data_IF_483856128837
#
_entry.id   IF_483856128837
#
_cell.length_a   1.000
_cell.length_b   1.000
_cell.length_c   1.000
_cell.angle_alpha   90.00
_cell.angle_beta   90.00
_cell.angle_gamma   90.00
#
_symmetry.space_group_name_H-M   'P 1'
#
loop_
_entity.id
_entity.type
_entity.pdbx_description
1 polymer ?
#
# COMPACT_ATOMS: atom_id res chain seq x y z
N UNK A 1 -35.02 22.82 51.52
CA UNK A 1 -34.19 23.89 50.89
C UNK A 1 -32.53 22.55 50.91
N UNK A 2 -32.09 22.85 49.51
CA UNK A 2 -31.15 21.81 49.38
C UNK A 2 -29.74 23.03 49.83
N UNK A 3 -28.58 21.99 50.07
CA UNK A 3 -27.61 22.54 49.88
C UNK A 3 -26.81 21.58 48.81
N UNK A 4 -26.04 21.64 47.81
CA UNK A 4 -25.79 20.85 47.23
C UNK A 4 -24.45 20.92 47.19
N UNK A 5 -23.44 19.55 47.34
CA UNK A 5 -22.10 19.49 47.14
C UNK A 5 -22.19 19.29 45.76
N UNK A 6 -21.44 20.49 44.95
CA UNK A 6 -21.14 20.09 43.11
C UNK A 6 -19.75 19.50 43.02
N UNK A 7 -19.55 18.40 43.36
CA UNK A 7 -18.37 17.47 42.97
C UNK A 7 -17.60 17.93 41.53
N UNK A 8 -16.95 19.11 41.11
CA UNK A 8 -16.26 19.13 39.47
C UNK A 8 -15.66 18.03 39.08
N UNK A 9 -16.58 17.15 37.89
CA UNK A 9 -15.63 16.08 37.60
C UNK A 9 -14.95 16.92 36.69
N UNK A 10 -13.41 16.92 36.91
CA UNK A 10 -12.11 16.92 36.24
C UNK A 10 -13.03 16.33 34.77
N UNK A 11 -12.14 16.48 33.42
CA UNK A 11 -12.37 16.37 32.16
C UNK A 11 -11.50 14.99 32.19
N UNK A 12 -11.22 14.11 32.21
CA UNK A 12 -10.22 12.97 32.22
C UNK A 12 -9.52 13.50 30.77
N UNK A 13 -7.97 13.35 30.60
CA UNK A 13 -7.43 13.55 29.73
C UNK A 13 -7.49 12.65 28.44
N UNK A 14 -8.19 11.50 29.49
CA UNK A 14 -8.68 10.06 27.91
C UNK A 14 -9.59 10.43 27.10
N UNK A 15 -9.82 11.56 26.78
CA UNK A 15 -11.06 11.88 26.12
C UNK A 15 -11.27 12.49 24.60
N UNK A 16 -9.19 12.62 24.47
CA UNK A 16 -9.35 13.42 22.97
C UNK A 16 -8.97 12.91 22.14
N UNK A 17 -8.09 11.43 22.68
CA UNK A 17 -7.81 9.75 21.51
C UNK A 17 -9.35 9.45 21.12
N UNK A 18 -10.49 9.59 21.42
CA UNK A 18 -11.68 9.08 20.76
C UNK A 18 -12.35 9.79 19.86
N UNK A 19 -12.11 10.92 19.47
CA UNK A 19 -12.60 12.04 18.55
C UNK A 19 -12.03 11.96 17.30
N UNK A 20 -10.87 11.66 17.27
CA UNK A 20 -10.15 11.66 16.10
C UNK A 20 -10.02 10.13 15.76
N UNK A 21 -10.25 9.79 14.76
CA UNK A 21 -9.73 7.99 14.10
C UNK A 21 -7.56 8.05 13.99
N UNK A 22 -7.99 7.42 15.42
CA UNK A 22 -6.32 6.82 15.37
C UNK A 22 -5.82 6.05 14.49
N UNK A 23 -5.31 6.61 13.53
CA UNK A 23 -4.88 5.90 12.45
C UNK A 23 -3.36 5.15 13.53
N UNK A 24 -3.41 3.81 13.52
CA UNK A 24 -2.52 3.43 14.66
C UNK A 24 -0.91 3.88 14.08
N UNK A 25 -0.04 4.51 15.23
CA UNK A 25 0.98 4.73 14.18
C UNK A 25 1.70 3.61 13.56
N UNK A 26 2.61 4.02 12.19
CA UNK A 26 2.21 3.20 11.18
C UNK A 26 3.91 2.65 11.62
N UNK A 27 4.19 0.94 11.66
CA UNK A 27 4.93 -0.10 11.95
C UNK A 27 5.98 0.97 11.72
N UNK A 28 6.88 0.29 12.58
CA UNK A 28 8.41 1.01 12.51
C UNK A 28 9.26 -0.15 11.50
N UNK A 29 8.90 -1.14 10.54
CA UNK A 29 9.73 -1.34 9.70
C UNK A 29 8.71 -0.79 8.23
N UNK A 30 7.86 -0.05 8.96
CA UNK A 30 7.38 0.52 7.19
C UNK A 30 7.41 2.19 7.65
N UNK A 31 8.66 2.66 8.28
CA UNK A 31 9.09 3.99 8.20
C UNK A 31 9.32 4.28 6.76
N UNK A 32 9.42 5.86 6.79
CA UNK A 32 9.58 6.34 5.19
C UNK A 32 11.15 6.40 5.37
N UNK A 33 12.00 6.36 5.94
CA UNK A 33 13.41 5.97 5.80
C UNK A 33 13.81 4.34 5.05
N UNK A 34 13.01 3.50 6.06
CA UNK A 34 12.51 2.10 5.45
C UNK A 34 12.42 1.51 4.12
N UNK A 35 11.35 2.27 3.60
CA UNK A 35 10.57 2.58 2.73
C UNK A 35 11.66 2.93 1.35
N UNK A 36 12.55 4.00 1.66
CA UNK A 36 13.33 4.63 1.09
C UNK A 36 14.22 3.53 1.10
N UNK A 37 15.23 2.54 2.09
CA UNK A 37 16.13 1.80 1.77
C UNK A 37 16.00 0.92 0.60
N UNK A 38 14.18 -0.12 0.83
CA UNK A 38 13.92 -0.47 -0.12
C UNK A 38 14.35 -0.32 -1.45
N UNK A 39 13.54 1.55 -1.76
CA UNK A 39 13.80 2.10 -3.30
C UNK A 39 15.18 2.19 -3.48
N UNK A 40 15.76 2.34 -2.71
CA UNK A 40 17.68 2.58 -3.19
C UNK A 40 18.28 1.31 -2.88
N UNK A 41 17.55 0.15 -3.09
CA UNK A 41 18.26 -1.62 -2.92
C UNK A 41 18.93 -1.68 -1.83
N UNK A 42 19.21 -0.62 -1.00
CA UNK A 42 20.02 -1.32 0.32
C UNK A 42 19.54 -2.49 1.30
N UNK A 43 18.20 -3.09 0.93
CA UNK A 43 17.75 -4.42 1.37
C UNK A 43 18.24 -5.24 0.53
N UNK A 44 18.27 -6.55 1.19
CA UNK A 44 18.22 -7.78 0.69
C UNK A 44 16.64 -7.87 -0.44
N UNK A 45 17.12 -8.85 -1.58
CA UNK A 45 15.76 -9.16 -2.64
C UNK A 45 14.94 -10.13 -1.71
N UNK A 46 15.46 -10.56 -0.71
CA UNK A 46 14.83 -11.62 0.32
C UNK A 46 14.25 -10.90 1.54
N UNK A 47 14.93 -9.78 2.56
CA UNK A 47 14.16 -9.26 3.05
C UNK A 47 12.93 -8.28 2.52
N UNK A 48 12.98 -7.77 1.47
CA UNK A 48 11.87 -7.29 0.61
C UNK A 48 10.61 -7.91 0.48
N UNK A 49 11.18 -9.16 0.08
CA UNK A 49 10.29 -10.33 -0.04
C UNK A 49 9.84 -10.62 1.42
N UNK A 50 10.18 -10.98 2.16
CA UNK A 50 9.69 -11.33 3.91
C UNK A 50 8.90 -10.30 4.47
N UNK A 51 9.20 -8.84 3.95
CA UNK A 51 8.86 -7.42 4.70
C UNK A 51 6.83 -7.65 3.99
N UNK A 52 6.78 -7.85 2.40
CA UNK A 52 5.76 -7.56 2.01
C UNK A 52 5.32 -8.80 1.85
N UNK A 53 5.60 -10.41 2.26
CA UNK A 53 5.02 -11.35 2.67
C UNK A 53 4.30 -11.24 4.32
N UNK A 54 4.55 -10.66 4.62
CA UNK A 54 3.99 -10.52 6.15
C UNK A 54 2.85 -9.34 5.97
N UNK A 55 3.28 -8.39 5.22
CA UNK A 55 2.23 -7.40 5.49
C UNK A 55 0.95 -7.81 4.30
N UNK A 56 1.37 -8.90 3.30
CA UNK A 56 0.55 -9.49 2.70
C UNK A 56 -0.73 -10.89 3.85
N UNK A 57 -0.07 -10.90 4.72
CA UNK A 57 -0.88 -11.48 5.61
C UNK A 57 0.12 -13.33 5.40
N UNK A 58 0.77 -13.70 4.61
CA UNK A 58 1.54 -14.65 5.09
C UNK A 58 2.16 -14.97 6.32
N UNK A 59 2.58 -16.12 6.79
CA UNK A 59 2.91 -16.39 8.00
C UNK A 59 3.67 -17.76 8.19
N UNK A 60 5.01 -17.65 8.49
CA UNK A 60 5.49 -18.91 8.20
C UNK A 60 5.23 -19.89 9.55
N UNK A 61 4.73 -21.57 9.04
CA UNK A 61 4.46 -21.75 10.26
C UNK A 61 5.58 -22.83 10.61
N UNK A 62 6.12 -23.44 11.82
CA UNK A 62 6.83 -24.14 12.30
C UNK A 62 7.18 -25.06 11.57
N UNK A 63 6.44 -25.93 11.07
CA UNK A 63 6.58 -27.23 10.17
C UNK A 63 7.14 -26.98 8.17
N UNK A 64 7.57 -25.34 8.18
CA UNK A 64 8.03 -24.73 7.02
C UNK A 64 6.76 -24.80 6.07
N UNK A 65 5.99 -24.92 6.66
CA UNK A 65 4.37 -24.50 5.46
C UNK A 65 4.24 -23.05 6.13
N UNK A 66 3.00 -22.49 5.00
CA UNK A 66 2.53 -21.21 4.76
C UNK A 66 1.22 -20.92 5.37
N UNK A 67 1.35 -20.19 6.45
CA UNK A 67 -0.21 -20.13 6.76
C UNK A 67 -0.56 -18.95 6.43
N UNK A 68 -1.85 -18.90 5.38
CA UNK A 68 -2.40 -18.04 4.37
C UNK A 68 -3.67 -17.48 4.78
N UNK A 69 -4.30 -17.96 6.11
CA UNK A 69 -5.64 -17.97 6.73
C UNK A 69 -6.14 -16.05 6.68
N UNK A 70 -4.92 -15.68 7.31
CA UNK A 70 -5.14 -13.82 7.37
C UNK A 70 -4.44 -13.14 5.59
N UNK A 71 -4.34 -14.45 4.57
CA UNK A 71 -3.69 -13.14 3.28
C UNK A 71 -5.48 -12.85 2.63
N UNK A 72 -5.41 -12.11 1.75
CA UNK A 72 -6.40 -11.27 1.38
C UNK A 72 -6.97 -12.18 0.36
N UNK A 73 -8.28 -12.87 0.45
CA UNK A 73 -9.02 -14.34 -0.70
C UNK A 73 -8.50 -13.63 -1.79
N UNK A 74 -9.03 -12.84 -2.53
CA UNK A 74 -8.79 -12.83 -4.20
C UNK A 74 -7.08 -13.07 -4.36
N UNK A 75 -5.76 -12.63 -3.40
CA UNK A 75 -4.66 -13.02 -3.53
C UNK A 75 -4.17 -14.39 -3.35
N UNK A 76 -5.08 -14.75 -2.31
CA UNK A 76 -4.57 -16.04 -1.94
C UNK A 76 -5.17 -16.73 -2.97
N UNK A 77 -6.00 -16.87 -3.88
CA UNK A 77 -6.82 -17.60 -4.60
C UNK A 77 -5.65 -17.89 -6.00
N UNK A 78 -4.92 -16.65 -5.99
CA UNK A 78 -3.85 -16.26 -7.46
C UNK A 78 -2.75 -17.09 -6.92
N UNK A 79 -2.02 -16.83 -5.48
CA UNK A 79 -1.00 -17.04 -5.07
C UNK A 79 -0.97 -17.83 -3.87
N UNK A 80 -1.28 -19.50 -3.61
CA UNK A 80 -1.78 -19.86 -2.04
C UNK A 80 -0.45 -19.93 -1.88
N UNK A 81 0.65 -19.92 -2.63
CA UNK A 81 2.44 -19.33 -1.75
C UNK A 81 3.23 -18.39 -1.84
N UNK A 82 3.54 -17.96 -1.04
CA UNK A 82 4.21 -16.52 -1.23
C UNK A 82 5.44 -16.56 -2.66
N UNK A 83 4.48 -15.89 -3.47
CA UNK A 83 5.68 -15.37 -4.65
C UNK A 83 6.36 -14.41 -4.78
N UNK A 84 7.60 -14.98 -5.30
CA UNK A 84 8.70 -13.99 -5.38
C UNK A 84 8.44 -11.99 -6.43
N UNK A 85 8.35 -11.24 -5.63
CA UNK A 85 8.02 -10.14 -6.09
C UNK A 85 9.09 -9.06 -6.18
N UNK A 86 10.13 -9.28 -6.29
CA UNK A 86 11.63 -8.62 -6.82
C UNK A 86 12.60 -9.47 -7.82
N UNK A 87 12.58 -10.68 -7.99
CA UNK A 87 13.64 -11.35 -9.08
C UNK A 87 14.53 -11.76 -8.16
N UNK A 88 14.42 -12.49 -7.45
CA UNK A 88 15.70 -12.96 -6.38
C UNK A 88 17.04 -13.69 -7.49
N UNK A 89 16.31 -14.39 -8.53
CA UNK A 89 17.46 -15.43 -8.98
C UNK A 89 18.08 -14.49 -10.42
N UNK A 90 17.31 -12.66 -10.15
CA UNK A 90 18.19 -12.09 -11.35
C UNK A 90 18.26 -12.50 -13.10
N UNK A 91 17.25 -13.43 -12.77
CA UNK A 91 17.22 -14.12 -14.42
C UNK A 91 15.79 -13.33 -15.43
N UNK A 92 16.10 -12.69 -16.07
CA UNK A 92 15.00 -11.97 -16.58
C UNK A 92 14.40 -12.95 -18.46
N UNK A 93 14.96 -14.30 -17.78
CA UNK A 93 14.14 -15.14 -18.98
C UNK A 93 12.85 -15.17 -19.17
N UNK A 94 11.78 -15.14 -20.15
CA UNK A 94 10.54 -15.22 -19.79
C UNK A 94 9.48 -16.35 -18.94
N UNK A 95 10.70 -17.79 -18.63
CA UNK A 95 10.01 -18.63 -18.25
C UNK A 95 9.99 -18.33 -16.95
N UNK A 96 11.29 -17.96 -16.09
CA UNK A 96 11.56 -17.68 -14.46
C UNK A 96 11.12 -16.38 -14.61
N UNK A 97 10.94 -15.34 -15.40
CA UNK A 97 10.52 -13.85 -14.88
C UNK A 97 8.79 -13.54 -14.74
N UNK A 98 8.04 -14.62 -16.09
CA UNK A 98 7.01 -14.73 -16.11
C UNK A 98 5.73 -14.53 -14.51
N UNK A 99 6.19 -15.71 -13.84
CA UNK A 99 5.57 -15.72 -12.64
C UNK A 99 5.88 -13.88 -11.63
N UNK A 100 7.28 -13.92 -11.89
CA UNK A 100 7.77 -12.24 -10.62
C UNK A 100 6.86 -11.52 -11.20
N UNK A 101 6.32 -11.14 -12.88
CA UNK A 101 6.16 -9.95 -13.27
C UNK A 101 4.52 -10.00 -12.86
N UNK A 102 4.16 -11.43 -13.47
CA UNK A 102 1.95 -11.37 -12.65
C UNK A 102 1.95 -11.21 -11.63
N UNK A 103 2.65 -11.88 -10.42
CA UNK A 103 2.82 -11.00 -8.77
C UNK A 103 2.48 -9.63 -8.65
N UNK A 104 3.65 -8.95 -9.36
CA UNK A 104 3.89 -7.53 -9.05
C UNK A 104 2.63 -7.10 -9.62
N UNK A 105 2.17 -7.03 -10.70
CA UNK A 105 0.93 -6.64 -11.82
C UNK A 105 -0.05 -6.48 -11.24
N UNK A 106 0.23 -8.01 -10.52
CA UNK A 106 -1.71 -8.37 -9.06
C UNK A 106 -1.41 -7.08 -8.09
N UNK A 107 0.02 -7.14 -7.54
CA UNK A 107 0.13 -6.11 -6.39
C UNK A 107 -0.02 -4.59 -6.86
N UNK A 108 0.10 -4.08 -8.32
CA UNK A 108 0.25 -2.81 -8.81
C UNK A 108 -1.64 -2.55 -8.91
N UNK A 109 -2.18 -3.47 -9.33
CA UNK A 109 -3.63 -3.51 -9.74
C UNK A 109 -4.43 -3.51 -8.15
N UNK A 110 -3.92 -3.67 -6.97
CA UNK A 110 -4.54 -3.79 -5.63
C UNK A 110 -4.27 -2.03 -5.39
N UNK A 111 -3.39 -1.47 -5.71
CA UNK A 111 -3.30 0.00 -5.31
C UNK A 111 -4.15 0.85 -6.36
N UNK A 112 -5.07 1.70 -5.47
CA UNK A 112 -5.77 2.96 -5.96
C UNK A 112 -5.03 3.79 -6.73
N UNK A 113 -5.95 4.48 -7.76
CA UNK A 113 -4.62 5.51 -8.71
C UNK A 113 -4.59 6.77 -7.35
N UNK A 114 -5.12 6.74 -6.77
CA UNK A 114 -4.94 8.07 -5.56
C UNK A 114 -3.61 7.59 -4.64
N UNK A 115 -3.21 6.18 -4.70
CA UNK A 115 -2.07 5.87 -3.97
C UNK A 115 -0.96 5.64 -4.61
N UNK A 116 -1.03 5.88 -6.09
CA UNK A 116 -0.16 5.29 -7.29
C UNK A 116 1.36 6.28 -6.94
N UNK A 117 1.08 7.61 -6.56
CA UNK A 117 2.34 9.06 -6.42
C UNK A 117 2.54 8.97 -4.98
N UNK A 118 2.79 7.65 -3.95
CA UNK A 118 2.99 7.87 -2.60
C UNK A 118 4.38 7.75 -2.46
N UNK A 119 5.26 7.31 -3.62
CA UNK A 119 6.49 7.53 -3.82
C UNK A 119 7.06 9.00 -3.53
N UNK A 120 6.20 9.79 -4.24
CA UNK A 120 6.51 11.03 -4.53
C UNK A 120 6.29 11.81 -3.24
N UNK A 121 5.30 11.66 -3.21
CA UNK A 121 4.90 12.39 -2.06
C UNK A 121 5.39 11.95 -0.68
N UNK A 122 5.92 10.81 -0.24
CA UNK A 122 6.89 10.37 1.45
C UNK A 122 7.95 10.73 1.16
N UNK A 123 8.96 10.02 0.05
CA UNK A 123 10.05 10.33 -0.33
C UNK A 123 10.87 11.39 -0.56
N UNK A 124 10.01 12.24 -1.05
CA UNK A 124 10.64 13.97 -1.73
C UNK A 124 11.33 14.59 -0.55
N UNK A 125 10.27 14.91 0.75
CA UNK A 125 11.12 15.12 1.80
C UNK A 125 12.16 14.72 2.07
N UNK A 126 12.76 13.57 1.91
CA UNK A 126 13.75 12.40 2.36
C UNK A 126 14.54 12.65 1.31
N UNK A 127 14.82 13.36 0.55
CA UNK A 127 15.38 13.84 -0.86
C UNK A 127 15.66 13.21 -2.21
N UNK A 128 14.94 12.08 -1.83
CA UNK A 128 14.53 10.95 -3.06
C UNK A 128 13.99 11.80 -4.27
N UNK A 129 14.35 11.83 -5.44
CA UNK A 129 14.56 12.65 -7.10
C UNK A 129 13.77 12.00 -7.84
N UNK A 130 13.13 10.47 -7.70
CA UNK A 130 12.95 9.60 -8.71
C UNK A 130 14.02 8.69 -9.01
N UNK A 131 13.88 7.84 -10.29
CA UNK A 131 15.02 7.18 -10.48
C UNK A 131 15.61 7.54 -12.11
N UNK A 132 16.70 7.87 -12.02
CA UNK A 132 17.19 7.97 -13.29
C UNK A 132 17.04 7.46 -14.61
N UNK A 133 16.72 7.42 -15.95
CA UNK A 133 16.41 6.62 -17.09
C UNK A 133 17.49 5.58 -17.17
N UNK A 134 18.66 6.22 -16.63
CA UNK A 134 20.09 5.53 -16.87
C UNK A 134 20.34 4.60 -15.52
N UNK A 135 20.53 3.29 -16.31
CA UNK A 135 20.59 2.45 -15.14
C UNK A 135 19.41 1.66 -14.44
N UNK A 136 18.29 1.90 -14.59
CA UNK A 136 17.02 1.56 -14.22
C UNK A 136 16.88 -0.42 -14.51
N UNK A 137 16.84 -0.86 -13.56
CA UNK A 137 16.86 -2.36 -13.75
C UNK A 137 15.55 -3.14 -13.99
N UNK A 138 14.99 -3.99 -14.12
CA UNK A 138 13.45 -4.35 -13.41
C UNK A 138 13.28 -5.06 -11.67
N UNK A 139 15.07 -4.98 -11.29
CA UNK A 139 14.39 -5.35 -9.80
C UNK A 139 14.46 -4.60 -9.00
N UNK A 140 15.04 -2.85 -9.49
CA UNK A 140 14.70 -1.64 -9.15
C UNK A 140 13.50 -1.21 -9.30
N UNK A 141 12.83 -1.13 -10.32
CA UNK A 141 11.34 -0.83 -10.71
C UNK A 141 10.41 -1.79 -9.76
N UNK A 142 10.47 -2.68 -9.62
CA UNK A 142 9.70 -4.06 -8.50
C UNK A 142 10.29 -3.68 -7.31
N UNK A 143 11.03 -3.13 -6.77
CA UNK A 143 11.19 -2.88 -5.60
C UNK A 143 10.10 -1.25 -5.14
N UNK A 144 10.17 -0.04 -6.25
CA UNK A 144 9.73 1.10 -6.16
C UNK A 144 8.22 0.39 -6.30
N UNK A 145 8.15 -0.47 -6.83
CA UNK A 145 6.30 -1.31 -6.97
C UNK A 145 5.81 -1.42 -5.64
N UNK A 146 6.59 -2.39 -4.94
CA UNK A 146 6.60 -3.42 -3.42
C UNK A 146 6.21 -1.84 -2.68
N UNK A 147 7.65 -1.26 -2.63
CA UNK A 147 7.67 -0.05 -1.38
C UNK A 147 6.53 1.06 -1.70
N UNK A 148 5.86 0.95 -3.03
CA UNK A 148 4.51 2.02 -3.30
C UNK A 148 3.27 1.42 -2.91
N UNK A 149 3.06 -0.13 -2.47
CA UNK A 149 2.12 -1.21 -2.01
C UNK A 149 2.18 -1.10 -0.65
N UNK A 150 3.63 -0.96 -0.18
CA UNK A 150 3.41 -0.87 1.63
C UNK A 150 3.14 0.73 2.12
N UNK A 151 3.45 1.81 1.43
CA UNK A 151 3.12 2.84 1.43
C UNK A 151 1.46 2.87 1.79
N UNK A 152 0.81 2.12 0.43
CA UNK A 152 -0.60 2.61 0.38
C UNK A 152 -1.14 1.24 1.66
N UNK A 153 -0.74 0.55 1.85
CA UNK A 153 -1.08 -0.45 3.26
C UNK A 153 -0.29 0.03 4.26
N UNK A 154 0.25 0.76 4.53
CA UNK A 154 0.31 1.95 5.99
C UNK A 154 -0.79 2.98 5.83
N UNK A 155 -1.15 3.37 4.70
CA UNK A 155 -1.72 4.71 4.79
C UNK A 155 -3.83 4.56 5.12
N UNK A 156 -3.83 2.93 4.46
CA UNK A 156 -5.29 3.21 4.04
C UNK A 156 -5.79 1.74 4.34
N UNK A 157 -4.67 0.70 4.90
CA UNK A 157 -5.28 -0.61 5.31
C UNK A 157 -5.03 -0.92 6.92
N UNK A 158 -3.78 -0.22 7.06
CA UNK A 158 -3.13 -0.38 8.45
C UNK A 158 -4.36 0.35 9.60
N UNK A 159 -4.94 -0.35 10.69
CA UNK A 159 -5.33 -0.12 11.97
C UNK A 159 -7.31 0.18 11.31
N UNK A 160 -7.76 -0.02 9.82
CA UNK A 160 -8.85 -0.07 9.15
C UNK A 160 -9.82 -0.87 9.29
N UNK A 161 -10.63 -1.07 10.09
CA UNK A 161 -11.87 -1.69 10.16
C UNK A 161 -12.25 -2.63 8.57
N UNK A 162 -12.49 -3.66 8.61
CA UNK A 162 -12.72 -4.59 6.80
C UNK A 162 -13.79 -3.42 6.77
N UNK A 163 -15.38 -3.03 7.31
CA UNK A 163 -16.34 -2.77 7.39
C UNK A 163 -15.95 -0.83 6.37
N UNK A 164 -15.10 -0.10 6.72
CA UNK A 164 -14.45 0.75 6.57
C UNK A 164 -14.08 0.82 5.06
N UNK A 165 -13.03 -0.16 5.20
CA UNK A 165 -13.03 -0.63 3.42
C UNK A 165 -13.94 -0.43 2.77
N UNK A 166 -14.90 -1.52 2.85
CA UNK A 166 -15.82 -1.79 1.80
C UNK A 166 -16.22 -0.62 1.34
N UNK A 167 -16.85 0.01 2.89
CA UNK A 167 -17.47 1.49 2.54
C UNK A 167 -16.34 2.78 1.53
N UNK A 168 -15.28 2.58 1.85
CA UNK A 168 -14.20 3.27 0.96
C UNK A 168 -14.50 2.92 -0.56
N UNK A 169 -14.27 1.59 -0.91
CA UNK A 169 -14.23 0.58 -1.86
C UNK A 169 -15.90 1.18 -2.51
N UNK A 170 -17.10 1.21 -1.99
CA UNK A 170 -17.70 1.53 -2.33
C UNK A 170 -18.14 2.74 -2.87
N UNK A 171 -17.91 3.70 -2.08
CA UNK A 171 -18.27 5.07 -2.36
C UNK A 171 -17.08 5.81 -3.56
N UNK A 172 -16.04 4.99 -3.73
CA UNK A 172 -14.69 4.84 -4.87
C UNK A 172 -15.44 4.78 -5.97
N UNK A 173 -16.17 3.50 -6.06
CA UNK A 173 -16.77 2.60 -7.08
C UNK A 173 -17.58 3.34 -7.86
N UNK A 174 -18.56 4.14 -6.55
CA UNK A 174 -19.38 5.05 -7.10
C UNK A 174 -18.98 6.24 -7.54
N UNK A 175 -17.51 7.26 -7.43
CA UNK A 175 -16.95 8.04 -7.77
C UNK A 175 -16.58 7.89 -9.19
N UNK A 176 -15.92 6.72 -9.35
CA UNK A 176 -15.54 6.62 -10.48
C UNK A 176 -16.41 5.56 -11.79
N UNK A 177 -17.59 5.19 -11.31
CA UNK A 177 -19.21 5.25 -12.01
C UNK A 177 -19.44 6.60 -12.39
N UNK A 178 -19.71 7.57 -11.36
CA UNK A 178 -19.97 9.00 -11.77
C UNK A 178 -19.10 9.74 -12.78
N UNK A 179 -17.80 9.43 -12.27
CA UNK A 179 -16.89 10.14 -13.81
C UNK A 179 -16.97 9.80 -15.08
N UNK A 180 -17.08 8.50 -14.77
CA UNK A 180 -17.67 7.72 -16.34
C UNK A 180 -18.59 8.23 -16.91
N UNK A 181 -19.81 8.15 -16.23
CA UNK A 181 -20.99 8.95 -16.90
C UNK A 181 -21.45 10.55 -17.32
N UNK A 182 -19.97 11.28 -17.13
CA UNK A 182 -19.90 12.27 -17.92
C UNK A 182 -19.50 12.37 -18.88
N UNK A 183 -20.93 12.79 -20.12
CA UNK A 183 -20.19 12.78 -21.10
C UNK A 183 -18.83 13.98 -21.85
N UNK A 184 -17.82 13.60 -22.45
CA UNK A 184 -16.81 14.19 -23.64
C UNK A 184 -16.99 15.80 -23.32
N UNK A 185 -16.92 16.88 -22.62
CA UNK A 185 -17.42 18.05 -23.02
C UNK A 185 -16.16 18.18 -24.07
N UNK A 186 -16.64 18.56 -25.22
CA UNK A 186 -16.40 19.32 -26.31
C UNK A 186 -15.00 19.93 -26.77
N UNK A 187 -14.66 18.94 -27.71
CA UNK A 187 -13.23 18.97 -29.02
C UNK A 187 -13.96 20.78 -29.68
N UNK A 188 -13.44 21.71 -29.20
CA UNK A 188 -13.30 22.88 -29.73
C UNK A 188 -12.71 22.59 -31.37
N UNK A 189 -13.44 23.00 -31.89
CA UNK A 189 -13.13 22.37 -33.74
C UNK A 189 -11.92 24.16 -33.80
N UNK A 190 -10.79 23.69 -34.50
CA UNK A 190 -10.00 25.14 -34.82
C UNK A 190 -10.15 25.36 -36.17
N UNK A 191 -10.75 26.41 -36.18
CA UNK A 191 -11.29 26.93 -37.05
C UNK A 191 -9.89 27.48 -38.46
N UNK A 192 -9.58 26.74 -39.51
CA UNK A 192 -8.50 27.75 -40.37
C UNK A 192 -9.37 28.88 -41.04
N UNK A 193 -9.17 29.67 -41.04
CA UNK A 193 -9.03 30.99 -42.29
C UNK A 193 -7.70 31.33 -42.09
#
# INVERSE_FOLDING_TARGET
>A
APLLASSAVEPSSDNLADQMGALLPPPADLADEELLKIVLSQTTDEETNELIWKYLGYRRVADGEWDTSAVFPNWRKRFPTPPDLIGVTRTYSREVDEPVLRAVQSLQKSVPTEHKNNLRTFLKPLGWKGFKMEGLTPNMTRRAQVANWLMYYREALHGVPVEELKRRKAARAAREAAAEAIPPTGTTKQSVI
#
